data_IF_179502583325
#
_entry.id   IF_179502583325
#
_cell.length_a   1.000
_cell.length_b   1.000
_cell.length_c   1.000
_cell.angle_alpha   90.00
_cell.angle_beta   90.00
_cell.angle_gamma   90.00
#
_symmetry.space_group_name_H-M   'P 1'
#
loop_
_entity.id
_entity.type
_entity.pdbx_description
1 polymer ?
#
# COMPACT_ATOMS: atom_id res chain seq x y z
N UNK A 1 21.37 -4.06 8.84
CA UNK A 1 20.73 -2.96 8.01
C UNK A 1 20.34 -1.62 8.97
N UNK A 2 20.56 -0.45 8.62
CA UNK A 2 20.36 0.75 9.36
C UNK A 2 18.82 0.81 9.29
N UNK A 3 17.53 0.37 9.62
CA UNK A 3 16.34 1.45 9.23
C UNK A 3 16.71 2.62 10.25
N UNK A 4 16.05 3.82 9.66
CA UNK A 4 16.05 5.11 10.27
C UNK A 4 14.62 5.04 10.81
N UNK A 5 14.49 6.18 11.51
CA UNK A 5 13.21 6.65 12.05
C UNK A 5 12.23 7.34 11.21
N UNK A 6 13.03 7.42 10.03
CA UNK A 6 12.05 7.54 8.72
C UNK A 6 11.82 6.78 7.99
N UNK A 7 12.42 5.77 7.91
CA UNK A 7 11.85 4.22 7.37
C UNK A 7 10.28 3.50 8.06
N UNK A 8 11.01 4.07 9.39
CA UNK A 8 9.99 3.32 10.26
C UNK A 8 8.55 4.23 10.14
N UNK A 9 8.89 5.51 10.18
CA UNK A 9 7.11 6.56 9.97
C UNK A 9 6.77 5.85 8.26
N UNK A 10 7.88 6.04 7.84
CA UNK A 10 6.87 5.64 5.97
C UNK A 10 6.81 4.47 5.97
N UNK A 11 7.14 3.28 6.75
CA UNK A 11 5.96 2.07 6.80
C UNK A 11 5.03 2.19 7.99
N UNK A 12 4.97 3.37 8.82
CA UNK A 12 3.93 3.58 9.50
C UNK A 12 2.46 3.92 8.53
N UNK A 13 2.94 5.22 7.54
CA UNK A 13 2.26 5.86 7.20
C UNK A 13 1.79 4.99 5.36
N UNK A 14 2.66 4.10 5.53
CA UNK A 14 2.11 3.15 4.44
C UNK A 14 0.94 2.22 4.52
N UNK A 15 1.61 1.45 5.73
CA UNK A 15 0.28 0.47 6.61
C UNK A 15 -0.88 1.19 6.76
N UNK A 16 -0.81 2.54 7.23
CA UNK A 16 -1.94 3.15 7.55
C UNK A 16 -3.13 3.36 6.80
N UNK A 17 -2.22 3.73 5.42
CA UNK A 17 -2.98 4.34 4.14
C UNK A 17 -3.68 2.57 3.79
N UNK A 18 -2.78 1.47 4.34
CA UNK A 18 -3.03 0.55 3.84
C UNK A 18 -4.98 0.09 4.35
N UNK A 19 -4.38 -0.05 5.57
CA UNK A 19 -5.68 -0.33 6.21
C UNK A 19 -6.74 0.65 6.13
N UNK A 20 -6.44 2.31 6.15
CA UNK A 20 -8.10 2.90 6.09
C UNK A 20 -8.41 2.93 4.27
N UNK A 21 -7.58 2.42 3.44
CA UNK A 21 -8.12 2.17 2.28
C UNK A 21 -8.63 1.02 2.34
N UNK A 22 -8.81 0.05 2.69
CA UNK A 22 -9.46 -1.69 2.68
C UNK A 22 -10.34 -1.21 3.77
N UNK A 23 -10.34 -0.57 4.82
CA UNK A 23 -11.39 -0.06 6.06
C UNK A 23 -12.34 0.71 4.88
N UNK A 24 -12.33 1.59 4.35
CA UNK A 24 -12.77 2.59 3.56
C UNK A 24 -13.70 1.80 2.35
N UNK A 25 -13.28 0.87 1.56
CA UNK A 25 -13.75 -0.17 0.37
C UNK A 25 -14.72 -1.24 1.26
N UNK A 26 -14.38 -2.11 2.38
CA UNK A 26 -15.15 -2.53 2.90
C UNK A 26 -16.71 -1.60 3.17
N UNK A 27 -16.22 -0.40 4.20
CA UNK A 27 -17.89 -0.01 5.08
C UNK A 27 -18.43 0.32 3.48
N UNK A 28 -17.92 1.05 2.88
CA UNK A 28 -18.88 2.22 1.64
C UNK A 28 -18.81 1.62 0.25
N UNK A 29 -18.27 0.51 -0.03
CA UNK A 29 -18.67 -0.22 -1.49
C UNK A 29 -19.62 -1.51 -1.12
N UNK A 30 -21.23 -1.16 -1.70
CA UNK A 30 -22.16 -2.50 -1.33
C UNK A 30 -21.87 -3.45 -2.39
N UNK A 31 -21.48 -3.68 -3.32
CA UNK A 31 -21.09 -4.65 -4.33
C UNK A 31 -20.08 -5.41 -4.28
N UNK A 32 -19.91 -7.04 -3.81
CA UNK A 32 -18.83 -7.56 -3.57
C UNK A 32 -17.83 -7.41 -4.59
N UNK A 33 -18.08 -7.13 -5.61
CA UNK A 33 -17.59 -7.52 -6.80
C UNK A 33 -16.64 -6.10 -6.96
N UNK A 34 -17.07 -4.79 -6.67
CA UNK A 34 -16.58 -3.08 -7.01
C UNK A 34 -15.60 -3.33 -5.23
N UNK A 35 -16.31 -3.66 -4.39
CA UNK A 35 -15.15 -4.14 -2.81
C UNK A 35 -14.36 -4.87 -3.24
N UNK A 36 -13.96 -6.06 -3.84
CA UNK A 36 -13.11 -6.74 -3.95
C UNK A 36 -12.04 -5.93 -5.09
N UNK A 37 -12.36 -5.79 -6.10
CA UNK A 37 -11.33 -4.42 -6.95
C UNK A 37 -10.77 -3.60 -6.21
N UNK A 38 -11.57 -2.86 -5.47
CA UNK A 38 -11.04 -1.90 -4.67
C UNK A 38 -9.46 -1.97 -3.83
N UNK A 39 -9.78 -3.15 -2.71
CA UNK A 39 -8.92 -4.12 -1.82
C UNK A 39 -7.92 -4.31 -2.34
N UNK A 40 -8.36 -4.82 -3.90
CA UNK A 40 -7.03 -5.71 -4.80
C UNK A 40 -5.89 -4.40 -5.44
N UNK A 41 -6.79 -3.19 -5.54
CA UNK A 41 -6.53 -1.58 -6.33
C UNK A 41 -5.23 -1.46 -4.93
N UNK A 42 -5.82 -0.89 -3.75
CA UNK A 42 -4.85 -0.90 -2.42
C UNK A 42 -4.04 -1.79 -2.08
N UNK A 43 -4.14 -2.86 -2.28
CA UNK A 43 -2.93 -3.93 -1.99
C UNK A 43 -1.82 -3.81 -2.88
N UNK A 44 -2.14 -3.95 -4.61
CA UNK A 44 -1.03 -3.49 -5.54
C UNK A 44 -0.49 -2.01 -5.34
N UNK A 45 -1.11 -1.03 -4.75
CA UNK A 45 -0.80 0.68 -5.01
C UNK A 45 0.26 0.38 -3.71
N UNK A 46 0.32 -0.12 -2.95
CA UNK A 46 1.11 -0.31 -1.53
C UNK A 46 2.33 -1.20 -1.37
N UNK A 47 1.99 -2.35 -2.54
CA UNK A 47 3.21 -3.52 -2.50
C UNK A 47 3.91 -2.79 -4.21
N UNK A 48 3.54 -1.53 -4.63
CA UNK A 48 4.33 -1.42 -5.84
C UNK A 48 5.27 0.09 -4.90
N UNK A 49 4.77 0.81 -3.80
CA UNK A 49 5.67 1.83 -2.73
C UNK A 49 6.57 0.94 -2.16
N UNK A 50 6.42 -0.02 -1.76
CA UNK A 50 7.22 -1.17 -0.62
C UNK A 50 8.44 -1.54 -1.70
N UNK A 51 7.91 -2.33 -2.88
CA UNK A 51 9.22 -2.44 -3.75
C UNK A 51 9.72 -1.51 -4.51
N UNK A 52 9.48 -0.56 -4.58
CA UNK A 52 10.75 0.88 -5.31
C UNK A 52 11.32 1.35 -3.78
N UNK A 53 10.73 1.42 -2.64
CA UNK A 53 11.50 1.57 -1.33
C UNK A 53 12.52 0.16 -0.62
N UNK A 54 12.41 -0.81 -1.13
CA UNK A 54 12.65 -1.97 -0.92
C UNK A 54 13.69 -2.26 -1.96
N UNK A 55 13.74 -2.37 -3.08
CA UNK A 55 14.41 -2.68 -4.24
C UNK A 55 14.43 -2.12 -5.54
N UNK A 56 13.89 -0.47 -5.01
CA UNK A 56 13.99 0.56 -6.61
C UNK A 56 13.34 0.00 -7.58
N UNK A 57 12.43 -0.77 -7.83
CA UNK A 57 11.38 -1.24 -8.93
C UNK A 57 11.57 -0.41 -10.15
N UNK A 58 11.23 0.61 -9.96
CA UNK A 58 11.41 2.29 -10.66
C UNK A 58 12.31 2.70 -11.28
N UNK A 59 13.48 3.13 -10.26
CA UNK A 59 14.92 3.65 -10.21
C UNK A 59 15.42 2.51 -10.93
N UNK A 60 15.50 1.41 -10.57
CA UNK A 60 17.07 -0.05 -10.98
C UNK A 60 16.71 -0.89 -12.21
N UNK A 61 15.36 -0.49 -12.65
CA UNK A 61 15.17 -1.35 -13.98
C UNK A 61 14.33 -0.63 -14.79
N UNK A 62 14.30 0.10 -14.73
CA UNK A 62 13.88 1.72 -15.97
C UNK A 62 14.83 2.59 -16.27
#
# INVERSE_FOLDING_TARGET
MNWTLLDFLAAFVLLGLAATGIWFSLKHLKSPRTRAIACMTVVVLIALVWAEGAVGVFTDFF
#
